data_IF_258288056783
#
_entry.id   IF_258288056783
#
_cell.length_a   1.000
_cell.length_b   1.000
_cell.length_c   1.000
_cell.angle_alpha   90.00
_cell.angle_beta   90.00
_cell.angle_gamma   90.00
#
_symmetry.space_group_name_H-M   'P 1'
#
loop_
_entity.id
_entity.type
_entity.pdbx_description
1 polymer ?
#
# COMPACT_ATOMS: atom_id res chain seq x y z
N UNK A 1 64.40 -20.85 -38.25
CA UNK A 1 63.62 -22.12 -37.29
C UNK A 1 62.29 -22.34 -37.64
N UNK A 2 61.63 -23.32 -38.45
CA UNK A 2 60.22 -23.84 -38.74
C UNK A 2 59.62 -24.08 -37.24
N UNK A 3 58.20 -23.56 -36.85
CA UNK A 3 57.63 -24.09 -36.02
C UNK A 3 57.16 -26.12 -36.02
N UNK A 4 57.68 -26.49 -35.11
CA UNK A 4 57.40 -28.22 -35.09
C UNK A 4 56.10 -28.41 -34.93
N UNK A 5 55.42 -29.35 -36.30
CA UNK A 5 54.49 -29.72 -36.33
C UNK A 5 53.47 -30.01 -34.68
N UNK A 6 52.27 -29.39 -34.83
CA UNK A 6 51.72 -29.90 -32.86
C UNK A 6 51.34 -31.14 -32.94
N UNK A 7 50.80 -32.01 -34.09
CA UNK A 7 51.14 -33.28 -34.16
C UNK A 7 52.20 -34.50 -34.74
N UNK A 8 52.42 -35.51 -33.94
CA UNK A 8 53.62 -36.13 -34.96
C UNK A 8 52.75 -37.34 -36.03
N UNK A 9 51.14 -37.70 -35.63
CA UNK A 9 50.67 -38.54 -36.11
C UNK A 9 49.21 -37.96 -36.58
N UNK A 10 48.89 -38.76 -37.53
CA UNK A 10 46.98 -38.45 -37.86
C UNK A 10 46.40 -39.01 -36.89
N UNK A 11 46.85 -39.92 -36.10
CA UNK A 11 45.94 -40.14 -35.26
C UNK A 11 45.76 -39.83 -34.21
N UNK A 12 46.99 -39.16 -33.40
CA UNK A 12 46.82 -38.22 -32.26
C UNK A 12 46.53 -36.95 -32.50
N UNK A 13 45.94 -36.39 -33.87
CA UNK A 13 45.55 -35.16 -34.50
C UNK A 13 43.57 -34.94 -34.33
N UNK A 14 43.47 -36.60 -35.01
CA UNK A 14 42.09 -37.35 -34.63
C UNK A 14 41.68 -37.10 -32.94
N UNK A 15 42.68 -37.53 -31.99
CA UNK A 15 41.92 -38.35 -30.53
C UNK A 15 42.16 -36.61 -29.77
N UNK A 16 43.16 -35.53 -30.39
CA UNK A 16 43.11 -34.34 -29.67
C UNK A 16 41.75 -33.70 -30.32
N UNK A 17 41.36 -33.71 -31.61
CA UNK A 17 40.10 -33.21 -32.08
C UNK A 17 38.95 -34.13 -31.12
N UNK A 18 38.33 -35.16 -31.19
CA UNK A 18 38.09 -35.88 -29.87
C UNK A 18 37.50 -35.41 -28.49
N UNK A 19 38.84 -35.25 -27.68
CA UNK A 19 39.05 -34.71 -26.87
C UNK A 19 38.62 -33.33 -26.39
N UNK A 20 38.89 -31.77 -27.87
CA UNK A 20 38.62 -30.63 -27.34
C UNK A 20 36.77 -31.12 -28.00
N UNK A 21 36.40 -31.87 -28.45
CA UNK A 21 34.86 -31.84 -28.70
C UNK A 21 34.65 -32.30 -27.41
N UNK A 22 35.42 -33.10 -26.94
CA UNK A 22 34.11 -33.76 -25.85
C UNK A 22 33.90 -32.77 -24.30
N UNK A 23 35.45 -31.88 -24.28
CA UNK A 23 35.53 -30.72 -23.28
C UNK A 23 34.78 -29.25 -23.96
N UNK A 24 34.43 -28.94 -25.07
CA UNK A 24 33.67 -28.20 -25.67
C UNK A 24 32.12 -28.24 -24.85
N UNK A 25 31.61 -29.48 -25.26
CA UNK A 25 30.28 -30.10 -24.99
C UNK A 25 30.33 -30.44 -23.44
N UNK A 26 31.23 -30.51 -23.11
CA UNK A 26 30.78 -30.72 -21.18
C UNK A 26 31.12 -28.94 -20.58
N UNK A 27 31.74 -28.01 -21.28
CA UNK A 27 31.87 -26.89 -20.78
C UNK A 27 30.23 -25.79 -21.26
N UNK A 28 29.60 -26.57 -22.08
CA UNK A 28 28.39 -25.87 -22.80
C UNK A 28 27.51 -26.32 -21.47
N UNK A 29 27.54 -27.78 -21.37
CA UNK A 29 26.58 -28.34 -20.72
C UNK A 29 26.59 -27.73 -19.00
N UNK A 30 27.77 -27.30 -18.41
CA UNK A 30 27.85 -26.99 -17.42
C UNK A 30 27.18 -25.46 -17.51
N UNK A 31 27.54 -24.53 -18.58
CA UNK A 31 27.06 -23.13 -18.73
C UNK A 31 25.47 -23.42 -18.65
N UNK A 32 24.79 -23.82 -19.45
CA UNK A 32 23.36 -24.70 -19.46
C UNK A 32 22.57 -25.04 -18.05
N UNK A 33 23.46 -25.69 -17.33
CA UNK A 33 22.94 -26.29 -16.03
C UNK A 33 23.18 -24.77 -14.71
N UNK A 34 24.52 -24.32 -15.07
CA UNK A 34 23.97 -22.78 -14.61
C UNK A 34 22.97 -21.93 -14.82
N UNK A 35 23.01 -21.64 -15.65
CA UNK A 35 21.87 -20.90 -16.56
C UNK A 35 20.54 -20.99 -15.93
N UNK A 36 20.39 -22.33 -15.99
CA UNK A 36 18.65 -22.99 -15.60
C UNK A 36 18.78 -22.91 -13.74
N UNK A 37 19.55 -23.47 -13.51
CA UNK A 37 19.75 -23.17 -11.52
C UNK A 37 19.75 -21.31 -11.41
N UNK A 38 20.53 -20.74 -12.35
CA UNK A 38 19.80 -19.25 -12.00
C UNK A 38 18.97 -18.72 -12.42
N UNK A 39 18.18 -18.88 -13.24
CA UNK A 39 16.63 -19.06 -13.79
C UNK A 39 16.08 -20.10 -12.26
N UNK A 40 16.04 -20.92 -11.97
CA UNK A 40 15.57 -21.53 -10.68
C UNK A 40 15.42 -20.44 -9.60
N UNK A 41 16.67 -20.51 -9.50
CA UNK A 41 16.52 -19.31 -8.02
C UNK A 41 16.21 -18.46 -8.28
N UNK A 42 16.18 -17.04 -9.80
CA UNK A 42 15.33 -16.24 -9.84
C UNK A 42 13.86 -16.02 -9.58
N UNK A 43 13.65 -17.39 -10.52
CA UNK A 43 11.77 -17.85 -9.89
C UNK A 43 11.63 -17.85 -8.41
N UNK A 44 12.61 -18.37 -8.49
CA UNK A 44 12.07 -18.85 -6.46
C UNK A 44 12.02 -17.42 -5.76
N UNK A 45 13.28 -16.76 -5.99
CA UNK A 45 13.44 -15.50 -4.99
C UNK A 45 11.94 -14.75 -5.68
N UNK A 46 11.50 -14.49 -6.96
CA UNK A 46 10.53 -13.49 -7.14
C UNK A 46 9.18 -14.56 -6.62
N UNK A 47 9.16 -15.38 -6.21
CA UNK A 47 7.90 -16.25 -5.50
C UNK A 47 8.01 -16.06 -4.09
N UNK A 48 9.12 -16.01 -3.72
CA UNK A 48 9.60 -15.59 -2.08
C UNK A 48 9.86 -14.33 -1.53
N UNK A 49 9.63 -13.35 -2.67
CA UNK A 49 9.45 -11.71 -2.80
C UNK A 49 8.43 -11.24 -3.13
N UNK A 50 7.28 -11.90 -2.60
CA UNK A 50 5.71 -11.52 -2.51
C UNK A 50 5.60 -10.56 -1.33
N UNK A 51 6.56 -10.37 -0.93
CA UNK A 51 6.44 -9.15 0.38
C UNK A 51 6.28 -7.94 -0.38
N UNK A 52 5.91 -7.36 -1.23
CA UNK A 52 4.87 -6.38 -1.78
C UNK A 52 5.83 -5.16 -1.18
N UNK A 53 6.91 -4.61 -2.28
CA UNK A 53 7.55 -3.41 -1.65
C UNK A 53 6.27 -2.20 -1.33
N UNK A 54 6.80 -1.80 0.03
CA UNK A 54 5.81 -0.48 0.10
C UNK A 54 5.77 0.60 -0.93
N UNK A 55 4.07 0.37 -0.88
CA UNK A 55 4.17 1.62 -2.41
C UNK A 55 5.03 2.91 -2.23
N UNK A 56 5.53 3.01 -2.59
CA UNK A 56 5.90 4.37 -2.99
C UNK A 56 4.73 5.42 -2.90
N UNK A 57 5.36 5.98 -1.38
CA UNK A 57 4.52 7.08 -1.27
C UNK A 57 4.18 8.24 -2.34
N UNK A 58 3.28 8.17 -3.01
CA UNK A 58 2.49 9.12 -4.05
C UNK A 58 2.08 9.98 -3.60
N UNK A 59 2.53 11.83 -2.97
CA UNK A 59 1.76 12.53 -2.13
C UNK A 59 0.58 12.99 -3.13
N UNK A 60 -0.74 12.72 -2.67
CA UNK A 60 -1.50 13.11 -3.42
C UNK A 60 -1.93 14.19 -3.38
N UNK A 61 -2.16 15.17 -4.65
CA UNK A 61 -2.64 16.81 -4.13
C UNK A 61 -3.77 16.32 -3.19
N UNK A 62 -3.37 18.12 -2.25
CA UNK A 62 -4.41 18.19 -1.21
C UNK A 62 -5.90 18.33 -1.12
N UNK A 63 -6.04 18.88 -2.92
CA UNK A 63 -7.38 18.75 -3.57
C UNK A 63 -8.02 17.38 -3.61
N UNK A 64 -7.23 16.36 -3.27
CA UNK A 64 -7.69 15.09 -4.09
C UNK A 64 -7.88 14.24 -2.19
N UNK A 65 -7.39 14.77 -1.41
CA UNK A 65 -7.84 14.21 -0.37
C UNK A 65 -8.69 14.92 0.67
N UNK A 66 -8.93 16.75 0.21
CA UNK A 66 -9.78 17.88 1.35
C UNK A 66 -10.22 17.75 -0.31
N UNK A 67 -11.12 17.96 -0.95
CA UNK A 67 -12.03 18.41 -2.09
C UNK A 67 -12.93 19.61 -1.45
N UNK A 68 -13.49 19.55 -0.53
CA UNK A 68 -14.14 20.23 0.04
C UNK A 68 -13.55 21.24 1.08
N UNK A 69 -12.42 21.44 1.34
CA UNK A 69 -11.51 22.26 2.53
C UNK A 69 -11.32 22.92 1.33
N UNK A 70 -10.65 22.25 0.43
CA UNK A 70 -9.72 23.06 -0.44
C UNK A 70 -10.43 23.75 -1.43
N UNK A 71 -11.84 23.38 -1.79
CA UNK A 71 -12.43 24.50 -2.26
C UNK A 71 -13.23 25.37 -1.84
N UNK A 72 -13.29 25.56 -0.78
CA UNK A 72 -13.49 27.07 0.20
C UNK A 72 -12.28 27.49 0.54
N UNK A 73 -11.30 26.95 1.28
CA UNK A 73 -10.27 28.01 1.51
C UNK A 73 -9.00 28.17 0.38
N UNK A 74 -8.70 27.25 -0.39
CA UNK A 74 -8.02 27.13 -1.45
C UNK A 74 -6.69 26.24 -1.18
N UNK A 75 -5.83 26.16 -1.77
CA UNK A 75 -4.28 26.07 -0.83
C UNK A 75 -3.35 27.59 -1.44
N UNK A 76 -2.08 27.05 -0.34
CA UNK A 76 -2.59 26.71 1.06
C UNK A 76 -3.76 26.89 1.69
N UNK A 77 -3.90 25.86 2.92
CA UNK A 77 -5.25 26.02 3.86
C UNK A 77 -4.81 27.16 4.91
N UNK A 78 -5.03 28.28 4.63
CA UNK A 78 -4.90 29.13 5.93
C UNK A 78 -5.85 29.46 6.57
N UNK A 79 -5.67 28.90 7.96
CA UNK A 79 -7.06 28.99 8.70
C UNK A 79 -6.99 29.88 9.26
N UNK A 80 -5.80 31.47 9.76
CA UNK A 80 -5.77 32.33 10.36
C UNK A 80 -6.42 33.35 9.41
N UNK A 81 -6.81 33.84 8.50
CA UNK A 81 -7.37 35.04 8.14
C UNK A 81 -8.55 35.39 7.89
N UNK A 82 -9.77 34.67 7.70
CA UNK A 82 -10.88 34.87 7.39
C UNK A 82 -12.36 33.59 7.98
N UNK A 83 -11.31 32.55 8.94
CA UNK A 83 -12.52 31.64 9.52
C UNK A 83 -13.17 31.66 10.01
N UNK A 84 -14.81 31.52 9.59
CA UNK A 84 -15.97 31.05 9.66
C UNK A 84 -16.18 29.44 10.00
N UNK A 85 -15.63 29.25 10.93
CA UNK A 85 -15.37 28.27 12.09
C UNK A 85 -16.42 27.05 11.82
N UNK A 86 -17.53 27.37 11.28
CA UNK A 86 -18.84 26.71 10.74
C UNK A 86 -18.73 25.79 9.36
N UNK A 87 -17.77 27.29 8.87
CA UNK A 87 -17.47 26.49 7.91
C UNK A 87 -16.25 25.74 7.68
N UNK A 88 -15.42 25.71 8.84
CA UNK A 88 -14.37 24.55 8.62
C UNK A 88 -14.89 23.46 8.91
N UNK A 89 -16.06 23.35 10.17
CA UNK A 89 -16.46 22.28 10.65
C UNK A 89 -17.51 21.12 9.44
N UNK A 90 -17.87 22.47 8.77
CA UNK A 90 -18.83 21.73 7.49
C UNK A 90 -17.70 20.77 7.19
N UNK A 91 -16.99 21.52 6.02
CA UNK A 91 -15.56 20.80 5.18
C UNK A 91 -14.88 20.16 5.83
N UNK A 92 -14.50 19.86 6.65
CA UNK A 92 -13.50 18.66 7.61
C UNK A 92 -14.87 17.58 7.42
N UNK A 93 -16.03 17.52 7.90
CA UNK A 93 -16.92 16.35 8.10
C UNK A 93 -17.35 16.05 6.63
N UNK A 94 -18.09 16.98 5.24
CA UNK A 94 -17.88 16.14 4.08
C UNK A 94 -16.94 15.70 3.84
N UNK A 95 -15.38 16.01 3.50
CA UNK A 95 -14.34 15.75 3.16
C UNK A 95 -14.21 14.12 4.42
N UNK A 96 -14.49 14.02 5.36
CA UNK A 96 -14.58 12.78 6.26
C UNK A 96 -15.52 11.71 5.85
N UNK A 97 -16.63 12.26 5.05
CA UNK A 97 -17.79 11.90 4.56
C UNK A 97 -17.33 11.27 3.20
N UNK A 98 -16.66 11.94 2.04
CA UNK A 98 -16.22 11.29 1.31
C UNK A 98 -16.09 10.64 0.96
N UNK A 99 -14.69 10.09 1.60
CA UNK A 99 -14.43 8.56 1.32
C UNK A 99 -15.39 7.27 1.38
N UNK A 100 -16.28 7.83 2.01
CA UNK A 100 -18.04 6.92 2.08
C UNK A 100 -18.56 6.87 0.55
N UNK A 101 -18.25 7.68 0.46
CA UNK A 101 -18.84 7.65 -1.61
C UNK A 101 -20.62 7.73 -1.15
N UNK A 102 -21.34 8.32 -0.30
CA UNK A 102 -22.62 7.98 0.09
C UNK A 102 -22.97 6.97 0.51
N UNK A 103 -22.25 6.02 0.73
CA UNK A 103 -22.91 4.75 1.33
C UNK A 103 -23.00 5.11 2.98
N UNK A 104 -23.83 4.23 3.53
CA UNK A 104 -23.87 4.44 5.31
C UNK A 104 -22.59 3.46 5.52
N UNK A 105 -21.45 4.17 6.62
CA UNK A 105 -20.41 3.58 6.98
C UNK A 105 -20.42 2.09 7.37
N UNK A 106 -21.40 1.44 8.14
CA UNK A 106 -21.37 0.08 8.35
C UNK A 106 -20.89 -0.78 6.92
N UNK A 107 -22.02 -0.22 5.68
CA UNK A 107 -22.07 -0.75 4.59
C UNK A 107 -20.35 -1.13 3.80
N UNK A 108 -19.92 0.39 3.67
CA UNK A 108 -18.95 0.46 3.29
C UNK A 108 -17.57 -0.38 4.26
N UNK A 109 -17.82 -0.18 5.48
CA UNK A 109 -16.74 -0.87 6.39
C UNK A 109 -16.79 -2.85 5.73
N UNK A 110 -17.97 -3.30 5.94
CA UNK A 110 -18.54 -4.35 5.47
C UNK A 110 -17.65 -4.91 3.93
N UNK A 111 -17.90 -3.81 3.09
CA UNK A 111 -17.59 -4.13 1.62
C UNK A 111 -16.25 -3.94 1.84
N UNK A 112 -15.49 -3.08 2.34
CA UNK A 112 -13.77 -3.29 2.25
C UNK A 112 -13.33 -4.51 2.82
N UNK A 113 -13.93 -4.90 3.75
CA UNK A 113 -13.26 -6.07 4.77
C UNK A 113 -13.77 -7.53 4.03
N UNK A 114 -15.00 -7.59 3.57
CA UNK A 114 -15.63 -8.76 2.98
C UNK A 114 -14.42 -9.26 1.33
N UNK A 115 -14.36 -7.94 0.77
CA UNK A 115 -13.63 -8.04 -0.52
C UNK A 115 -11.93 -7.83 0.23
N UNK A 116 -11.53 -7.37 0.67
CA UNK A 116 -9.92 -8.27 1.29
C UNK A 116 -9.67 -9.60 1.66
N UNK A 117 -11.13 -9.65 2.36
CA UNK A 117 -10.97 -11.24 2.40
C UNK A 117 -11.06 -11.99 1.73
N UNK A 118 -11.96 -11.72 0.87
CA UNK A 118 -11.87 -12.81 -0.86
C UNK A 118 -10.64 -12.43 -1.65
N UNK A 119 -9.85 -11.43 -1.43
CA UNK A 119 -8.62 -11.50 -2.10
C UNK A 119 -7.70 -12.71 -1.71
N UNK A 120 -7.39 -12.22 -0.30
CA UNK A 120 -6.60 -13.14 0.06
C UNK A 120 -7.08 -14.84 -0.67
N UNK A 121 -8.07 -15.10 -0.70
CA UNK A 121 -8.34 -16.63 -0.74
C UNK A 121 -8.44 -17.04 -2.21
N UNK A 122 -8.59 -15.86 -3.34
CA UNK A 122 -7.89 -15.98 -4.22
C UNK A 122 -6.60 -15.84 -5.14
N UNK A 123 -5.86 -15.16 -3.82
CA UNK A 123 -4.73 -15.19 -4.60
C UNK A 123 -4.42 -13.62 -5.45
N UNK A 124 -5.28 -12.98 -5.94
CA UNK A 124 -5.51 -11.92 -6.70
C UNK A 124 -4.59 -10.50 -6.04
N UNK A 125 -4.06 -9.78 -6.42
CA UNK A 125 -3.46 -8.10 -5.46
C UNK A 125 -4.78 -7.53 -5.56
N UNK A 126 -5.07 -7.26 -3.90
CA UNK A 126 -5.98 -6.30 -3.72
C UNK A 126 -5.41 -4.82 -3.49
N UNK A 127 -4.72 -4.72 -4.54
CA UNK A 127 -4.30 -3.36 -4.95
C UNK A 127 -5.36 -2.34 -5.22
N UNK A 128 -6.56 -2.39 -5.72
CA UNK A 128 -7.19 -1.43 -5.63
C UNK A 128 -7.75 -1.25 -4.25
N UNK A 129 -8.41 -2.43 -3.45
CA UNK A 129 -8.99 -2.51 -2.01
C UNK A 129 -8.30 -1.63 -1.56
N UNK A 130 -6.69 -2.19 -1.08
CA UNK A 130 -5.91 -1.47 -0.56
C UNK A 130 -5.31 -0.22 -0.56
N UNK A 131 -5.49 0.61 -1.73
CA UNK A 131 -5.18 1.92 -2.74
C UNK A 131 -6.56 2.40 -1.47
N UNK A 132 -7.71 2.01 -2.01
CA UNK A 132 -9.10 2.77 -1.17
C UNK A 132 -8.67 2.54 0.72
N UNK A 133 -8.08 1.81 1.20
CA UNK A 133 -8.41 1.97 2.61
C UNK A 133 -7.21 2.92 2.46
N UNK A 134 -6.02 2.65 2.22
CA UNK A 134 -4.94 4.09 2.05
C UNK A 134 -5.31 4.94 1.71
N UNK A 135 -6.41 5.81 0.95
CA UNK A 135 -7.16 6.85 0.87
C UNK A 135 -7.92 7.44 1.81
N UNK A 136 -8.60 6.79 2.53
CA UNK A 136 -9.41 6.84 3.71
C UNK A 136 -8.47 7.11 5.07
N UNK A 137 -7.50 6.11 4.83
CA UNK A 137 -6.67 6.73 5.81
C UNK A 137 -5.82 8.01 5.83
N UNK A 138 -5.26 8.35 4.85
CA UNK A 138 -5.11 9.62 4.67
C UNK A 138 -5.91 11.02 4.30
N UNK A 139 -7.26 10.90 4.13
CA UNK A 139 -8.06 12.07 4.54
C UNK A 139 -8.11 11.94 5.68
N UNK A 140 -8.33 11.11 6.60
CA UNK A 140 -8.62 10.94 8.24
C UNK A 140 -7.83 11.32 8.75
N UNK A 141 -6.23 11.42 8.55
CA UNK A 141 -5.10 11.61 9.08
C UNK A 141 -4.89 13.50 8.59
N UNK A 142 -5.57 13.93 7.64
CA UNK A 142 -5.58 15.26 7.21
C UNK A 142 -6.56 15.96 8.12
N UNK A 143 -8.08 15.18 8.17
CA UNK A 143 -8.66 15.97 9.37
C UNK A 143 -8.52 15.58 10.42
N UNK A 144 -7.88 15.00 10.85
CA UNK A 144 -7.16 15.55 12.30
C UNK A 144 -5.91 16.20 12.30
N UNK A 145 -4.92 16.52 11.53
CA UNK A 145 -4.49 17.51 11.39
C UNK A 145 -5.46 19.09 11.66
N UNK A 146 -6.35 19.31 10.71
CA UNK A 146 -6.75 20.50 10.56
C UNK A 146 -7.77 20.69 11.70
N UNK A 147 -8.45 19.60 12.08
CA UNK A 147 -9.23 19.77 13.45
C UNK A 147 -8.61 19.86 14.55
N UNK A 148 -7.35 19.78 14.70
CA UNK A 148 -6.41 20.21 15.72
C UNK A 148 -6.44 21.32 15.54
N UNK A 149 -5.71 21.98 14.43
CA UNK A 149 -5.46 23.06 14.37
C UNK A 149 -6.90 24.78 14.41
N UNK A 150 -7.70 24.19 13.89
CA UNK A 150 -9.45 24.61 13.87
C UNK A 150 -9.96 25.00 15.19
N UNK A 151 -9.25 23.79 16.28
CA UNK A 151 -9.55 23.59 17.81
C UNK A 151 -8.81 24.60 18.71
N UNK A 152 -7.36 25.02 18.39
CA UNK A 152 -6.70 26.04 18.59
C UNK A 152 -7.31 27.46 18.47
N UNK A 153 -7.84 27.62 17.39
CA UNK A 153 -8.34 28.86 16.44
C UNK A 153 -9.67 29.03 17.57
N UNK A 154 -10.18 27.83 17.69
CA UNK A 154 -11.80 28.43 18.31
C UNK A 154 -11.16 28.37 19.90
N UNK A 155 -10.50 27.46 20.44
CA UNK A 155 -9.67 28.54 22.18
C UNK A 155 -9.49 29.61 21.92
N UNK A 156 -8.54 30.35 21.16
CA UNK A 156 -7.85 31.34 20.58
C UNK A 156 -9.00 32.67 20.75
N UNK A 157 -10.10 32.34 20.51
CA UNK A 157 -11.35 33.29 20.15
C UNK A 157 -12.65 32.70 20.77
N UNK A 158 -12.23 32.33 22.35
CA UNK A 158 -12.93 31.47 22.92
C UNK A 158 -14.81 31.12 22.75
N UNK A 159 -14.93 30.63 21.38
CA UNK A 159 -15.82 29.94 20.64
C UNK A 159 -15.90 28.53 21.16
N UNK A 160 -16.18 28.52 22.31
CA UNK A 160 -16.45 27.03 23.17
C UNK A 160 -17.49 26.34 22.51
N UNK A 161 -18.40 26.81 21.87
CA UNK A 161 -19.55 25.92 21.15
C UNK A 161 -18.54 24.74 19.55
N UNK A 162 -17.78 25.28 19.01
CA UNK A 162 -16.75 25.11 18.28
C UNK A 162 -16.18 23.78 18.59
N UNK A 163 -15.34 24.05 20.04
CA UNK A 163 -14.45 22.96 20.66
C UNK A 163 -15.19 21.45 20.62
N UNK A 164 -16.49 21.64 21.38
CA UNK A 164 -17.46 20.29 21.28
C UNK A 164 -17.80 19.37 19.46
N UNK A 165 -17.57 20.68 18.92
CA UNK A 165 -18.10 19.93 17.00
C UNK A 165 -16.57 19.79 16.51
N UNK A 166 -15.05 20.43 16.77
CA UNK A 166 -14.22 19.56 16.26
C UNK A 166 -13.79 18.27 17.28
N UNK A 167 -14.09 18.50 18.32
CA UNK A 167 -13.56 17.11 19.55
C UNK A 167 -14.46 15.98 18.73
N UNK A 168 -15.77 15.91 18.37
CA UNK A 168 -16.51 15.25 17.55
C UNK A 168 -16.01 14.78 16.40
N UNK A 169 -15.78 15.63 15.40
CA UNK A 169 -15.16 15.59 14.10
C UNK A 169 -13.52 14.46 13.93
N UNK A 170 -12.78 14.83 15.07
CA UNK A 170 -11.84 14.10 15.67
C UNK A 170 -11.94 13.29 16.12
N UNK A 171 -12.63 12.61 16.97
CA UNK A 171 -13.41 10.98 17.16
C UNK A 171 -13.58 10.28 16.53
N UNK A 172 -14.34 10.98 15.10
CA UNK A 172 -15.42 9.76 14.28
C UNK A 172 -13.58 10.04 13.18
N UNK A 173 -12.69 10.73 12.71
CA UNK A 173 -11.55 10.60 12.48
C UNK A 173 -10.69 9.55 12.70
N UNK A 174 -10.76 9.58 14.00
CA UNK A 174 -9.38 8.60 14.64
C UNK A 174 -10.26 7.66 14.74
N UNK A 175 -11.68 7.12 14.82
CA UNK A 175 -11.98 5.89 14.51
C UNK A 175 -11.84 5.64 12.93
N UNK A 176 -12.32 6.17 12.37
CA UNK A 176 -11.85 5.92 10.41
C UNK A 176 -10.29 5.71 10.23
N UNK A 177 -9.79 6.32 10.66
CA UNK A 177 -7.96 6.04 10.83
C UNK A 177 -7.58 4.71 11.50
N UNK A 178 -8.61 4.42 12.67
CA UNK A 178 -7.70 3.04 13.17
C UNK A 178 -8.27 1.69 12.86
N UNK A 179 -9.77 2.03 12.23
CA UNK A 179 -10.76 0.84 11.47
C UNK A 179 -9.80 0.74 10.21
N UNK A 180 -9.36 1.32 9.61
CA UNK A 180 -8.61 1.38 8.19
C UNK A 180 -7.43 0.52 8.61
N UNK A 181 -6.76 1.46 9.40
CA UNK A 181 -5.33 0.66 10.01
C UNK A 181 -5.01 -0.85 10.51
N UNK A 182 -6.46 -1.17 11.45
CA UNK A 182 -6.72 -2.50 11.39
C UNK A 182 -6.79 -3.57 10.44
N UNK A 183 -7.98 -3.22 9.34
CA UNK A 183 -8.28 -3.76 8.16
C UNK A 183 -6.61 -4.20 7.49
N UNK A 184 -5.67 -2.99 7.32
CA UNK A 184 -4.54 -3.08 6.50
C UNK A 184 -3.70 -3.83 7.07
N UNK A 185 -3.39 -3.81 8.96
CA UNK A 185 -2.42 -4.67 9.15
C UNK A 185 -2.98 -6.29 8.95
N UNK A 186 -4.23 -6.34 9.54
CA UNK A 186 -4.91 -7.55 9.14
C UNK A 186 -4.67 -8.34 7.83
N UNK A 187 -4.74 -7.56 6.82
CA UNK A 187 -4.50 -7.74 5.72
C UNK A 187 -2.86 -8.32 5.37
N UNK A 188 -2.20 -7.42 6.16
CA UNK A 188 -0.71 -7.73 5.85
C UNK A 188 -0.41 -8.60 6.56
N UNK A 189 -0.70 -8.96 7.51
CA UNK A 189 -0.75 -10.02 8.00
C UNK A 189 -0.81 -11.41 7.63
N UNK A 190 -1.86 -11.40 6.84
CA UNK A 190 -1.96 -12.51 5.58
C UNK A 190 -2.78 -13.50 6.60
N UNK A 191 -2.72 -15.15 5.61
CA UNK A 191 -3.23 -15.96 5.91
C UNK A 191 -5.38 -15.91 6.34
N UNK A 192 -5.86 -16.31 7.52
CA UNK A 192 -6.68 -15.99 7.82
C UNK A 192 -7.59 -14.73 8.81
N UNK A 193 -6.47 -14.19 9.43
CA UNK A 193 -6.28 -13.18 10.45
C UNK A 193 -7.96 -12.13 10.70
N UNK A 194 -7.75 -11.29 9.26
CA UNK A 194 -8.98 -10.74 9.19
C UNK A 194 -9.95 -11.39 9.03
N UNK A 195 -9.86 -12.81 8.20
CA UNK A 195 -11.21 -13.32 8.34
C UNK A 195 -12.08 -13.71 9.78
N UNK A 196 -10.98 -14.39 10.21
CA UNK A 196 -11.17 -14.47 11.79
C UNK A 196 -11.78 -13.48 12.58
N UNK A 197 -10.82 -12.53 12.80
CA UNK A 197 -11.62 -11.31 13.06
C UNK A 197 -12.68 -10.71 12.81
N UNK A 198 -13.06 -10.71 11.57
CA UNK A 198 -14.48 -10.30 10.70
C UNK A 198 -15.87 -11.34 11.85
N UNK A 199 -15.75 -13.17 11.45
CA UNK A 199 -16.32 -13.71 11.90
C UNK A 199 -16.66 -13.33 13.59
N UNK A 200 -15.60 -12.86 14.10
CA UNK A 200 -15.72 -13.00 16.39
C UNK A 200 -16.09 -11.86 16.39
N UNK A 201 -16.46 -10.71 15.32
CA UNK A 201 -16.96 -9.75 15.60
C UNK A 201 -16.16 -8.27 16.58
N UNK A 202 -15.14 -8.82 16.07
CA UNK A 202 -13.94 -7.84 17.04
C UNK A 202 -13.13 -6.77 15.92
N UNK A 203 -13.63 -6.45 14.68
CA UNK A 203 -12.73 -5.44 14.06
C UNK A 203 -13.42 -3.88 15.15
N UNK A 204 -12.83 -3.15 15.03
CA UNK A 204 -12.65 -1.61 15.79
C UNK A 204 -14.46 -0.84 15.19
N UNK A 205 -14.45 -1.48 13.90
CA UNK A 205 -15.88 -0.64 13.46
C UNK A 205 -17.37 -1.54 13.88
N UNK A 206 -17.02 -2.64 14.36
CA UNK A 206 -18.09 -3.52 14.49
C UNK A 206 -18.35 -3.70 16.37
N UNK A 207 -17.33 -3.17 16.84
CA UNK A 207 -17.36 -2.88 18.00
C UNK A 207 -17.90 -1.85 18.82
N UNK A 208 -18.61 -0.70 17.43
CA UNK A 208 -19.56 0.52 18.02
C UNK A 208 -20.46 1.03 17.46
#
# INVERSE_FOLDING_TARGET
MGRLPKYKTEEERNEARRRSRREYYERNSERERGMALQRYHAKKQLSHSTRAAAPRQVVKPLENVLPHTVAFYGQPIDLGEWQNLEVVAYCLEEDLKAWLKGGRAEQVWDDLTTRLIAAVGRSKPAKVVLNEVLDGQTIAEHVLEYTGQARVCAWQRRERRYIATFDRISHNATRAFQGLAELKALFNEGGKALGDSYEQGDLIWQCT
#
